data_IF_471798184286
#
_entry.id   IF_471798184286
#
_cell.length_a   1.000
_cell.length_b   1.000
_cell.length_c   1.000
_cell.angle_alpha   90.00
_cell.angle_beta   90.00
_cell.angle_gamma   90.00
#
_symmetry.space_group_name_H-M   'P 1'
#
loop_
_entity.id
_entity.type
_entity.pdbx_description
1 polymer ?
#
# COMPACT_ATOMS: atom_id res chain seq x y z
N UNK A 1 8.27 -27.08 -3.89
CA UNK A 1 8.07 -27.63 -2.28
C UNK A 1 7.64 -26.10 -1.84
N UNK A 2 6.25 -26.25 -0.48
CA UNK A 2 6.08 -25.35 0.47
C UNK A 2 7.42 -24.43 1.14
N UNK A 3 8.26 -25.21 1.14
CA UNK A 3 9.67 -24.75 1.87
C UNK A 3 9.99 -24.28 1.25
N UNK A 4 10.45 -24.48 0.08
CA UNK A 4 11.22 -24.26 -1.08
C UNK A 4 10.40 -22.74 -1.68
N UNK A 5 9.28 -22.32 -1.57
CA UNK A 5 8.75 -21.13 -1.98
C UNK A 5 8.31 -20.27 -0.60
N UNK A 6 8.75 -20.38 0.73
CA UNK A 6 9.00 -19.74 1.33
C UNK A 6 10.19 -19.37 1.69
N UNK A 7 11.09 -20.07 1.59
CA UNK A 7 12.81 -19.66 1.48
C UNK A 7 12.89 -18.68 0.24
N UNK A 8 12.35 -18.94 -0.68
CA UNK A 8 12.75 -17.55 -1.82
C UNK A 8 11.77 -16.69 -1.72
N UNK A 9 10.54 -16.40 -1.08
CA UNK A 9 9.71 -15.43 -0.82
C UNK A 9 10.77 -14.71 0.25
N UNK A 10 11.50 -15.16 1.50
CA UNK A 10 12.30 -14.47 2.13
C UNK A 10 13.68 -14.17 1.33
N UNK A 11 14.47 -15.16 0.73
CA UNK A 11 15.55 -14.34 -0.19
C UNK A 11 15.70 -13.59 -1.31
N UNK A 12 14.23 -13.44 -2.32
CA UNK A 12 13.90 -12.97 -3.03
C UNK A 12 13.58 -11.80 -2.71
N UNK A 13 13.16 -11.16 -1.80
CA UNK A 13 12.89 -10.03 -1.66
C UNK A 13 13.94 -9.27 -0.73
N UNK A 14 14.22 -8.28 -1.13
CA UNK A 14 15.19 -7.15 -0.09
C UNK A 14 14.57 -6.15 1.11
N UNK A 15 13.46 -6.02 0.02
CA UNK A 15 12.75 -4.85 0.74
C UNK A 15 11.67 -5.50 2.08
N UNK A 16 12.37 -5.24 3.15
CA UNK A 16 11.26 -5.75 4.44
C UNK A 16 10.27 -5.01 4.57
N UNK A 17 9.96 -3.97 4.94
CA UNK A 17 8.82 -2.82 4.80
C UNK A 17 8.88 -1.45 4.10
N UNK A 18 8.06 -0.81 4.26
CA UNK A 18 7.72 0.35 3.57
C UNK A 18 7.15 1.45 4.65
N UNK A 19 7.41 2.53 5.26
CA UNK A 19 6.37 3.36 5.43
C UNK A 19 6.02 4.76 4.86
N UNK A 20 4.92 4.89 5.32
CA UNK A 20 4.47 6.61 4.89
C UNK A 20 4.67 7.40 5.91
N UNK A 21 4.80 8.60 5.98
CA UNK A 21 3.77 9.13 7.47
C UNK A 21 2.45 10.14 6.86
N UNK A 22 2.49 10.06 8.50
CA UNK A 22 1.12 10.88 8.35
C UNK A 22 0.93 11.94 9.41
N UNK A 23 -0.09 13.10 9.23
CA UNK A 23 -0.36 13.84 10.55
C UNK A 23 -1.56 13.57 11.00
N UNK A 24 -2.19 12.23 10.86
CA UNK A 24 -3.52 12.28 11.70
C UNK A 24 -3.90 10.70 11.00
N UNK A 25 -2.98 9.68 12.46
CA UNK A 25 -3.05 8.35 12.51
C UNK A 25 -4.17 7.98 12.01
N UNK A 26 -5.16 8.33 12.95
CA UNK A 26 -6.36 7.89 12.88
C UNK A 26 -7.20 7.31 11.76
N UNK A 27 -6.92 9.20 11.07
CA UNK A 27 -7.45 9.40 9.55
C UNK A 27 -6.87 8.41 8.64
N UNK A 28 -5.72 8.36 8.54
CA UNK A 28 -4.87 7.57 7.69
C UNK A 28 -5.32 6.22 7.95
N UNK A 29 -5.84 5.79 8.91
CA UNK A 29 -5.75 4.24 9.18
C UNK A 29 -7.43 4.17 8.36
N UNK A 30 -8.22 4.82 8.70
CA UNK A 30 -9.49 5.03 7.96
C UNK A 30 -9.48 4.67 6.75
N UNK A 31 -8.64 5.43 5.57
CA UNK A 31 -8.43 5.23 4.73
C UNK A 31 -7.49 3.48 4.07
N UNK A 32 -6.22 3.81 4.61
CA UNK A 32 -6.27 2.48 4.95
C UNK A 32 -6.24 1.14 4.78
N UNK A 33 -7.01 1.08 6.04
CA UNK A 33 -7.67 -0.05 6.55
C UNK A 33 -8.78 -0.79 5.36
N UNK A 34 -9.86 -0.07 4.66
CA UNK A 34 -10.43 -0.48 3.82
C UNK A 34 -9.50 -1.01 1.58
N UNK A 35 -8.95 0.37 1.58
CA UNK A 35 -7.68 -0.01 0.52
C UNK A 35 -7.14 -0.91 0.89
N UNK A 36 -6.11 -0.89 2.00
CA UNK A 36 -5.18 -2.16 1.69
C UNK A 36 -5.85 -3.39 1.86
N UNK A 37 -6.76 -3.84 2.33
CA UNK A 37 -7.53 -5.12 2.28
C UNK A 37 -8.41 -5.12 1.13
N UNK A 38 -8.45 -4.51 -0.06
CA UNK A 38 -8.32 -4.96 -1.33
C UNK A 38 -7.44 -5.52 -2.18
N UNK A 39 -6.47 -5.34 -1.55
CA UNK A 39 -5.08 -5.51 -2.51
C UNK A 39 -4.46 -7.28 -1.57
N UNK A 40 -5.12 -7.50 0.02
CA UNK A 40 -4.74 -8.86 0.92
C UNK A 40 -4.07 -8.28 2.07
N UNK A 41 -4.27 -7.47 1.83
CA UNK A 41 -3.39 -6.57 3.69
C UNK A 41 -4.38 -5.96 4.92
N UNK A 42 -3.94 -6.59 5.74
CA UNK A 42 -4.93 -6.18 7.07
C UNK A 42 -3.82 -5.75 8.27
N UNK A 43 -4.83 -4.85 9.13
CA UNK A 43 -3.96 -4.31 10.26
C UNK A 43 -3.14 -5.51 11.03
N UNK A 44 -1.79 -5.54 11.37
CA UNK A 44 -1.13 -6.75 12.23
C UNK A 44 -0.57 -5.96 13.50
N UNK A 45 -0.35 -4.56 13.75
CA UNK A 45 0.12 -4.29 14.83
C UNK A 45 -0.75 -2.61 14.96
N UNK A 46 -1.08 -2.13 15.72
CA UNK A 46 -1.82 -0.78 16.37
C UNK A 46 -0.59 -0.45 17.37
N UNK A 47 0.17 0.79 17.33
CA UNK A 47 0.84 1.61 18.42
C UNK A 47 0.07 2.85 18.10
N UNK A 48 1.03 3.87 19.49
CA UNK A 48 0.44 5.38 19.47
C UNK A 48 1.28 6.13 18.42
N UNK A 49 2.39 5.42 17.77
CA UNK A 49 3.07 6.15 16.62
C UNK A 49 2.59 6.16 15.73
N UNK A 50 2.56 4.12 15.22
CA UNK A 50 2.28 3.89 13.83
C UNK A 50 1.32 2.80 13.73
N UNK A 51 1.13 2.36 12.43
CA UNK A 51 0.21 1.40 12.46
C UNK A 51 0.47 0.26 11.83
N UNK A 52 0.88 -0.74 11.28
CA UNK A 52 1.11 -1.90 10.43
C UNK A 52 0.32 -2.54 10.12
N UNK A 53 0.30 -3.30 8.68
CA UNK A 53 -0.07 -3.99 7.75
C UNK A 53 0.60 -5.59 7.15
N UNK A 54 -0.17 -6.42 7.49
CA UNK A 54 0.58 -7.05 6.40
C UNK A 54 -0.52 -8.22 6.08
N UNK A 55 0.22 -9.56 5.34
CA UNK A 55 -1.01 -10.11 4.95
C UNK A 55 -1.66 -10.71 5.47
N UNK A 56 -3.20 -11.47 5.16
CA UNK A 56 -4.22 -12.42 5.91
C UNK A 56 -3.65 -13.50 6.48
N UNK A 57 -2.41 -14.10 6.00
CA UNK A 57 -1.56 -15.49 6.01
C UNK A 57 -0.73 -15.04 7.22
N UNK A 58 -0.26 -13.70 7.04
CA UNK A 58 1.26 -13.42 7.93
C UNK A 58 0.65 -12.19 8.36
N UNK A 59 -0.59 -11.27 9.21
CA UNK A 59 -0.53 -10.55 9.65
C UNK A 59 0.45 -9.90 10.47
N UNK A 60 1.13 -10.20 11.25
CA UNK A 60 2.13 -10.19 11.90
C UNK A 60 3.73 -9.99 11.71
N UNK A 61 3.63 -10.03 10.27
CA UNK A 61 4.90 -9.55 9.28
C UNK A 61 4.54 -8.58 8.70
N UNK A 62 4.75 -7.46 9.31
CA UNK A 62 4.70 -6.42 8.31
C UNK A 62 5.48 -5.81 7.48
N UNK A 63 4.46 -5.41 6.10
CA UNK A 63 5.05 -5.21 4.84
C UNK A 63 5.28 -3.45 4.78
N UNK A 64 3.81 -3.17 5.54
CA UNK A 64 3.58 -1.59 4.94
C UNK A 64 3.05 -0.96 6.62
N UNK A 65 3.75 0.48 6.68
CA UNK A 65 3.35 1.41 7.89
C UNK A 65 3.16 2.56 7.61
N UNK A 66 1.95 2.88 8.48
CA UNK A 66 1.43 4.44 8.50
C UNK A 66 2.28 4.89 9.36
N UNK A 67 2.89 5.90 9.82
CA UNK A 67 4.10 6.63 11.23
C UNK A 67 3.80 7.99 11.13
N UNK A 68 3.73 8.24 12.60
CA UNK A 68 4.15 9.70 12.70
C UNK A 68 5.48 9.74 12.20
N UNK A 69 6.20 11.00 11.87
CA UNK A 69 7.47 11.15 11.48
C UNK A 69 8.62 11.50 12.63
N UNK A 70 9.23 10.51 12.63
CA UNK A 70 10.38 10.12 13.71
C UNK A 70 10.63 11.36 14.55
N UNK A 71 10.84 12.33 13.57
CA UNK A 71 11.55 13.82 14.22
C UNK A 71 10.28 14.73 14.80
N UNK A 72 8.54 14.10 14.92
CA UNK A 72 7.83 14.91 15.16
C UNK A 72 7.64 16.31 14.71
N UNK A 73 8.38 16.39 13.44
CA UNK A 73 7.60 17.68 12.30
C UNK A 73 6.63 17.19 11.61
N UNK A 74 5.86 17.88 10.53
CA UNK A 74 4.84 17.28 10.11
C UNK A 74 5.01 16.92 9.12
N UNK A 75 4.74 15.56 8.88
CA UNK A 75 4.73 14.95 7.49
C UNK A 75 4.26 15.49 6.51
N UNK A 76 5.31 14.80 5.06
CA UNK A 76 5.19 15.44 3.52
C UNK A 76 5.48 14.60 2.94
N UNK A 77 5.13 14.41 1.61
CA UNK A 77 5.21 13.66 0.65
C UNK A 77 6.05 13.62 0.16
N UNK A 78 7.08 12.74 -0.55
CA UNK A 78 8.19 12.97 -1.58
C UNK A 78 7.54 13.42 -2.27
N UNK A 79 8.35 14.42 -3.28
CA UNK A 79 8.29 14.43 -4.79
C UNK A 79 9.14 13.15 -5.85
N UNK A 80 8.68 12.42 -6.35
CA UNK A 80 8.94 11.19 -6.95
C UNK A 80 8.37 10.76 -6.17
N UNK A 81 8.39 10.09 -4.88
CA UNK A 81 8.33 9.03 -3.67
C UNK A 81 6.86 8.43 -4.66
N UNK A 82 6.86 6.77 -4.52
CA UNK A 82 5.83 6.23 -4.87
C UNK A 82 6.18 4.77 -4.58
N UNK A 83 4.75 4.04 -3.51
CA UNK A 83 5.12 2.81 -3.10
C UNK A 83 3.81 1.89 -4.37
N UNK A 84 4.48 0.92 -4.65
CA UNK A 84 3.38 0.20 -5.78
C UNK A 84 3.32 -1.46 -5.34
N UNK A 85 1.91 -2.03 -5.04
CA UNK A 85 1.55 -2.90 -4.50
C UNK A 85 0.92 -3.96 -5.47
N UNK A 86 1.40 -5.14 -5.27
CA UNK A 86 1.13 -5.93 -6.10
C UNK A 86 -0.38 -6.65 -6.17
N UNK A 87 -1.15 -6.44 -6.74
CA UNK A 87 -2.39 -6.80 -6.40
C UNK A 87 -2.53 -8.13 -7.29
N UNK A 88 -3.53 -9.49 -7.50
CA UNK A 88 -3.95 -10.63 -7.73
C UNK A 88 -4.17 -10.58 -9.10
N UNK A 89 -5.04 -9.54 -9.56
CA UNK A 89 -5.82 -9.84 -10.69
C UNK A 89 -6.28 -7.90 -10.96
N UNK A 90 -6.77 -7.58 -11.84
CA UNK A 90 -7.13 -6.48 -12.28
C UNK A 90 -8.81 -5.90 -11.54
N UNK A 91 -9.27 -6.69 -11.42
CA UNK A 91 -10.55 -6.63 -10.70
C UNK A 91 -9.93 -5.98 -8.91
N UNK A 92 -9.08 -6.73 -8.51
CA UNK A 92 -7.98 -5.93 -7.25
C UNK A 92 -8.01 -4.88 -7.52
N UNK A 93 -7.24 -3.81 -8.36
CA UNK A 93 -6.33 -2.99 -8.81
C UNK A 93 -8.10 -2.00 -8.93
N UNK A 94 -9.01 -2.40 -9.95
CA UNK A 94 -10.60 -1.40 -9.76
C UNK A 94 -10.85 -1.17 -8.48
N UNK A 95 -11.32 -2.25 -7.54
CA UNK A 95 -11.60 -2.36 -5.98
C UNK A 95 -10.18 -0.90 -5.65
N UNK A 96 -9.20 -1.31 -5.68
CA UNK A 96 -8.38 -0.53 -4.98
C UNK A 96 -8.47 0.83 -5.41
N UNK A 97 -8.71 1.32 -6.23
CA UNK A 97 -8.91 2.46 -7.09
C UNK A 97 -9.98 3.03 -6.56
N UNK A 98 -11.31 2.32 -6.69
CA UNK A 98 -12.63 3.05 -6.18
C UNK A 98 -12.49 2.99 -4.78
N UNK A 99 -12.12 2.00 -4.16
CA UNK A 99 -12.37 2.29 -2.51
C UNK A 99 -11.60 3.38 -2.26
N UNK A 100 -9.78 3.96 -2.26
CA UNK A 100 -9.25 4.96 -2.44
C UNK A 100 -10.03 6.39 -2.65
N UNK A 101 -10.72 5.80 -3.94
CA UNK A 101 -11.48 7.59 -4.18
C UNK A 101 -12.82 7.76 -3.11
N UNK A 102 -13.17 6.60 -2.28
CA UNK A 102 -14.76 6.35 -1.62
C UNK A 102 -14.05 7.03 -0.36
N UNK A 103 -12.95 7.23 0.08
CA UNK A 103 -12.27 7.17 1.47
C UNK A 103 -11.30 8.43 1.66
N UNK A 104 -11.85 8.95 0.26
CA UNK A 104 -10.85 10.58 -0.14
C UNK A 104 -9.93 10.70 -0.23
N UNK A 105 -9.36 9.50 -1.14
CA UNK A 105 -8.18 9.72 -1.77
C UNK A 105 -8.15 10.23 -3.04
N UNK A 106 -7.38 10.89 -3.49
CA UNK A 106 -7.20 11.56 -4.63
C UNK A 106 -6.56 10.92 -5.74
N UNK A 107 -8.11 10.35 -7.24
CA UNK A 107 -6.97 9.73 -8.70
C UNK A 107 -5.50 10.42 -8.88
N UNK A 108 -4.81 9.64 -9.36
CA UNK A 108 -3.18 10.00 -9.99
C UNK A 108 -2.91 9.29 -10.75
N UNK A 109 -4.30 8.25 -11.78
CA UNK A 109 -4.13 7.51 -12.74
C UNK A 109 -5.37 6.28 -12.26
N UNK A 110 -6.31 6.45 -13.48
CA UNK A 110 -6.73 5.55 -13.92
C UNK A 110 -6.97 3.67 -13.49
N UNK A 111 -7.49 3.10 -13.25
CA UNK A 111 -6.83 1.75 -13.89
C UNK A 111 -6.94 1.39 -15.29
N UNK A 112 -6.06 0.66 -15.66
CA UNK A 112 -5.75 1.00 -17.12
C UNK A 112 -4.08 0.29 -17.68
N UNK A 113 -3.95 0.11 -18.67
CA UNK A 113 -2.52 0.05 -19.06
C UNK A 113 -1.87 0.78 -19.47
N UNK A 114 -0.59 1.06 -19.62
CA UNK A 114 0.17 2.20 -19.44
C UNK A 114 1.30 2.08 -20.63
N UNK A 115 1.50 1.17 -21.11
CA UNK A 115 2.92 0.87 -22.31
C UNK A 115 2.06 0.19 -23.38
N UNK A 116 2.26 0.59 -24.14
CA UNK A 116 1.46 -0.23 -25.45
C UNK A 116 2.53 -1.24 -25.70
N UNK A 117 1.73 -2.77 -25.85
CA UNK A 117 2.19 -4.19 -25.66
C UNK A 117 2.66 -4.67 -24.23
N UNK A 118 2.66 -3.47 -23.39
CA UNK A 118 2.72 -4.45 -22.21
C UNK A 118 0.99 -4.62 -21.51
N UNK A 119 0.92 -5.92 -20.85
CA UNK A 119 -0.24 -6.06 -20.24
C UNK A 119 -0.19 -5.47 -18.80
N UNK A 120 0.29 -5.02 -18.30
CA UNK A 120 0.73 -4.69 -16.72
C UNK A 120 -0.55 -3.62 -16.76
N UNK A 121 -1.83 -3.76 -15.59
CA UNK A 121 -2.04 -2.58 -15.27
C UNK A 121 -2.23 -1.79 -14.10
N UNK A 122 -2.30 -0.67 -14.04
CA UNK A 122 -1.98 -0.21 -13.35
C UNK A 122 -3.20 0.86 -12.44
N UNK A 123 -3.13 1.10 -11.36
CA UNK A 123 -3.99 2.71 -10.91
C UNK A 123 -2.95 3.41 -9.82
N UNK A 124 -3.02 4.78 -9.88
CA UNK A 124 -2.29 5.41 -9.37
C UNK A 124 -3.53 6.65 -8.24
N UNK A 125 -2.71 6.70 -7.02
CA UNK A 125 -4.10 7.27 -5.86
C UNK A 125 -2.90 8.39 -4.76
N UNK A 126 -3.46 9.37 -4.19
CA UNK A 126 -2.78 9.95 -3.31
C UNK A 126 -3.25 9.30 -2.15
N UNK A 127 -2.38 9.50 -0.69
CA UNK A 127 -3.11 9.20 0.43
C UNK A 127 -3.80 10.48 0.78
N UNK A 128 -4.42 10.49 2.05
CA UNK A 128 -5.39 11.53 2.56
C UNK A 128 -4.22 12.94 3.14
N UNK A 129 -2.82 12.34 3.44
CA UNK A 129 -1.63 13.10 3.59
C UNK A 129 -0.85 13.35 2.50
N UNK A 130 -1.16 13.13 0.73
CA UNK A 130 -0.26 13.32 -0.30
C UNK A 130 0.57 12.29 -0.75
N UNK A 131 0.46 10.83 -0.20
CA UNK A 131 1.44 9.85 -0.70
C UNK A 131 1.34 9.69 -1.54
N UNK A 132 1.99 9.24 -2.76
CA UNK A 132 1.46 8.28 -4.25
C UNK A 132 1.47 6.84 -3.97
N UNK A 133 0.50 5.98 -4.04
CA UNK A 133 0.55 4.75 -4.07
C UNK A 133 -0.26 4.26 -5.25
N UNK A 134 0.51 3.21 -5.72
CA UNK A 134 0.12 2.20 -7.11
C UNK A 134 -0.48 0.76 -6.42
N UNK A 135 -1.58 0.63 -7.09
CA UNK A 135 -1.57 -0.78 -7.37
C UNK A 135 -1.64 -1.68 -8.28
N UNK A 136 -0.73 -2.50 -9.18
CA UNK A 136 -0.82 -2.96 -9.75
C UNK A 136 -0.88 -4.80 -10.35
N UNK A 137 -1.19 -5.29 -11.27
CA UNK A 137 -0.99 -6.52 -11.41
C UNK A 137 -0.56 -6.75 -12.89
N UNK A 138 0.01 -7.85 -13.17
CA UNK A 138 1.15 -8.35 -14.88
C UNK A 138 -0.31 -9.28 -15.38
#
# INVERSE_FOLDING_TARGET
TLLQLDNDHGENFMIGYVMVGTNDLNNASKFYDPVLETLGLIRGITDAEYIGYGSLQSPKLIEFYLTKPFNGEAATSGNGTMIAMLAKSRNDVDNFHATALANGGIDEGKPGTRIDGDETYYAYVRDLDGNKICGYCE
#
